data_IF_526098861792
#
_entry.id   IF_526098861792
#
_cell.length_a   1.000
_cell.length_b   1.000
_cell.length_c   1.000
_cell.angle_alpha   90.00
_cell.angle_beta   90.00
_cell.angle_gamma   90.00
#
_symmetry.space_group_name_H-M   'P 1'
#
loop_
_entity.id
_entity.type
_entity.pdbx_description
1 polymer ?
#
# COMPACT_ATOMS: atom_id res chain seq x y z
N UNK A 1 8.85 5.67 20.76
CA UNK A 1 9.01 4.11 20.18
C UNK A 1 9.61 4.05 19.25
N UNK A 2 11.03 3.56 19.48
CA UNK A 2 11.67 2.68 17.54
C UNK A 2 11.11 1.80 16.99
N UNK A 3 10.55 1.61 16.24
CA UNK A 3 10.09 0.35 15.64
C UNK A 3 10.70 -0.28 14.38
N UNK A 4 11.10 -1.56 14.16
CA UNK A 4 11.84 -2.12 12.96
C UNK A 4 10.75 -3.06 12.62
N UNK A 5 10.22 -3.13 11.60
CA UNK A 5 9.79 -4.59 11.22
C UNK A 5 10.02 -5.10 9.46
N UNK A 6 9.90 -6.01 9.49
CA UNK A 6 10.45 -6.78 8.01
C UNK A 6 8.89 -7.58 7.92
N UNK A 7 8.89 -7.01 6.05
CA UNK A 7 7.74 -8.52 5.67
C UNK A 7 8.06 -9.08 4.34
N UNK A 8 7.45 -10.07 3.90
CA UNK A 8 8.25 -10.67 2.64
C UNK A 8 6.90 -10.04 1.92
N UNK A 9 6.76 -9.89 0.99
CA UNK A 9 5.53 -9.98 0.21
C UNK A 9 5.71 -10.40 -0.74
N UNK A 10 4.76 -11.53 -1.30
CA UNK A 10 4.60 -12.07 -2.18
C UNK A 10 3.19 -11.65 -3.48
N UNK A 11 3.58 -11.29 -4.70
CA UNK A 11 2.02 -11.21 -5.23
C UNK A 11 2.70 -11.92 -6.52
N UNK A 12 1.19 -12.08 -7.43
CA UNK A 12 1.41 -12.93 -8.72
C UNK A 12 1.57 -11.79 -9.79
N UNK A 13 1.67 -11.76 -10.76
CA UNK A 13 1.87 -11.41 -12.22
C UNK A 13 0.55 -11.66 -12.24
N UNK A 14 -0.43 -10.50 -13.36
CA UNK A 14 -1.23 -10.94 -14.14
C UNK A 14 -0.93 -10.48 -15.59
N UNK A 15 -1.60 -11.32 -16.35
CA UNK A 15 -1.06 -11.26 -18.05
C UNK A 15 -2.81 -10.89 -18.81
N UNK A 16 -3.03 -10.08 -19.76
CA UNK A 16 -4.06 -10.16 -20.59
C UNK A 16 -4.08 -11.16 -21.30
N UNK A 17 -4.84 -11.97 -21.40
CA UNK A 17 -5.25 -13.07 -22.23
C UNK A 17 -7.06 -12.89 -23.12
N UNK A 18 -6.92 -13.42 -24.41
CA UNK A 18 -7.83 -12.67 -25.28
C UNK A 18 -8.81 -14.42 -25.55
N UNK A 19 -9.64 -14.27 -24.44
CA UNK A 19 -10.89 -15.07 -24.09
C UNK A 19 -11.51 -15.08 -25.58
N UNK A 20 -11.72 -14.40 -27.14
CA UNK A 20 -12.89 -14.53 -27.86
C UNK A 20 -12.68 -15.94 -28.69
N UNK A 21 -13.95 -16.08 -28.53
CA UNK A 21 -14.44 -17.42 -29.38
C UNK A 21 -14.56 -16.45 -31.36
N UNK A 22 -14.88 -17.35 -31.91
CA UNK A 22 -15.20 -16.93 -33.12
C UNK A 22 -16.57 -15.90 -33.93
N UNK A 23 -17.10 -16.28 -32.52
CA UNK A 23 -18.74 -15.54 -33.26
C UNK A 23 -18.38 -14.55 -31.52
N UNK A 24 -17.90 -14.13 -30.95
CA UNK A 24 -17.62 -13.13 -29.79
C UNK A 24 -17.20 -12.01 -30.33
N UNK A 25 -17.87 -10.81 -30.41
CA UNK A 25 -17.43 -9.36 -30.37
C UNK A 25 -17.59 -8.29 -29.13
N UNK A 26 -16.98 -8.77 -28.04
CA UNK A 26 -16.75 -8.46 -26.91
C UNK A 26 -16.07 -7.73 -26.57
N UNK A 27 -15.50 -5.85 -26.40
CA UNK A 27 -13.99 -5.81 -26.11
C UNK A 27 -13.62 -6.39 -24.96
N UNK A 28 -14.94 -6.71 -24.10
CA UNK A 28 -14.33 -7.17 -22.50
C UNK A 28 -13.39 -8.72 -22.75
N UNK A 29 -13.65 -9.58 -23.66
CA UNK A 29 -12.85 -10.53 -23.79
C UNK A 29 -11.06 -10.31 -24.06
N UNK A 30 -11.16 -9.47 -24.72
CA UNK A 30 -9.70 -9.18 -24.91
C UNK A 30 -8.92 -8.51 -24.27
N UNK A 31 -8.77 -8.02 -22.74
CA UNK A 31 -8.28 -8.13 -21.87
C UNK A 31 -8.60 -8.40 -20.76
N UNK A 32 -9.16 -9.95 -20.97
CA UNK A 32 -9.11 -10.90 -19.24
C UNK A 32 -7.72 -10.41 -18.70
N UNK A 33 -7.62 -9.89 -17.60
CA UNK A 33 -6.87 -10.40 -16.70
C UNK A 33 -6.74 -11.65 -15.87
N UNK A 34 -5.87 -12.48 -16.11
CA UNK A 34 -5.36 -13.84 -15.13
C UNK A 34 -3.92 -13.42 -14.47
N UNK A 35 -3.88 -14.33 -13.22
CA UNK A 35 -2.49 -14.78 -13.35
C UNK A 35 -1.49 -15.65 -13.85
N UNK A 36 -0.30 -14.93 -14.49
CA UNK A 36 0.34 -16.02 -15.32
C UNK A 36 1.09 -16.75 -14.51
N UNK A 37 0.93 -17.50 -13.54
CA UNK A 37 1.22 -18.28 -12.84
C UNK A 37 3.36 -18.38 -12.07
N UNK A 38 3.41 -16.90 -12.32
CA UNK A 38 5.27 -15.95 -12.06
C UNK A 38 4.58 -15.02 -10.58
N UNK A 39 5.66 -15.27 -9.82
CA UNK A 39 5.46 -14.16 -8.46
C UNK A 39 6.80 -13.93 -8.50
N UNK A 40 6.55 -12.44 -8.16
CA UNK A 40 6.98 -11.67 -7.52
C UNK A 40 7.39 -11.42 -5.76
N UNK A 41 8.74 -11.96 -5.34
CA UNK A 41 9.18 -11.63 -3.90
C UNK A 41 9.73 -10.58 -3.88
N UNK A 42 9.38 -9.62 -3.02
CA UNK A 42 9.67 -8.44 -1.74
C UNK A 42 10.10 -8.68 -0.56
N UNK A 43 11.55 -8.80 -0.56
CA UNK A 43 11.76 -8.27 1.14
C UNK A 43 11.61 -6.54 1.54
N UNK A 44 10.69 -6.61 2.33
CA UNK A 44 10.69 -4.84 2.93
C UNK A 44 10.45 -4.58 4.16
N UNK A 45 11.77 -3.87 4.17
CA UNK A 45 12.11 -3.63 5.83
C UNK A 45 11.44 -2.37 6.21
N UNK A 46 11.28 -2.11 7.28
CA UNK A 46 10.51 -0.72 7.67
C UNK A 46 11.00 -0.19 9.07
N UNK A 47 11.73 0.90 8.91
CA UNK A 47 12.74 1.72 10.61
C UNK A 47 12.16 3.04 10.57
N UNK A 48 10.85 3.09 11.29
CA UNK A 48 10.32 4.24 12.00
C UNK A 48 10.56 4.62 13.16
N UNK A 49 10.27 6.33 13.95
CA UNK A 49 10.04 6.10 15.57
C UNK A 49 8.68 7.28 15.55
N UNK A 50 7.63 6.53 16.55
CA UNK A 50 6.79 7.46 17.49
C UNK A 50 7.34 8.20 18.41
N UNK A 51 7.37 9.58 18.85
CA UNK A 51 7.31 10.56 20.06
C UNK A 51 6.07 11.51 19.63
N UNK A 52 5.31 11.04 21.29
CA UNK A 52 4.70 12.23 21.77
C UNK A 52 5.18 13.64 22.32
N UNK A 53 4.83 14.14 22.91
CA UNK A 53 5.20 15.37 24.11
C UNK A 53 4.01 16.25 24.04
N UNK A 54 3.66 16.47 25.74
CA UNK A 54 2.50 17.27 25.68
C UNK A 54 2.95 17.91 27.23
N UNK A 55 2.49 19.36 27.44
CA UNK A 55 2.62 19.96 28.28
C UNK A 55 1.23 20.72 28.56
N UNK A 56 0.93 20.65 29.55
CA UNK A 56 -0.43 21.25 30.20
C UNK A 56 -0.14 22.37 31.54
N UNK A 57 -0.67 23.56 31.55
CA UNK A 57 -0.13 24.34 32.54
C UNK A 57 -1.59 25.03 32.71
N UNK A 58 -1.79 25.29 34.34
CA UNK A 58 -3.16 25.89 34.93
C UNK A 58 -2.72 27.47 34.95
N UNK A 59 -3.26 28.32 34.54
CA UNK A 59 -3.97 29.24 34.52
C UNK A 59 -4.26 29.87 35.62
N UNK A 60 -5.39 29.24 36.05
CA UNK A 60 -5.72 29.15 37.80
C UNK A 60 -6.80 27.85 37.65
N UNK A 61 -7.58 28.17 38.66
CA UNK A 61 -8.76 26.94 39.18
C UNK A 61 -9.32 26.52 37.90
N UNK A 62 -9.96 27.80 37.63
CA UNK A 62 -10.87 27.90 36.35
C UNK A 62 -10.73 27.43 34.77
N UNK A 63 -9.21 27.46 34.82
CA UNK A 63 -8.54 27.73 33.49
C UNK A 63 -7.27 26.73 33.14
N UNK A 64 -7.17 25.88 32.55
CA UNK A 64 -6.45 25.08 32.35
C UNK A 64 -5.80 25.07 30.82
N UNK A 65 -4.62 25.46 30.12
CA UNK A 65 -3.99 25.29 28.71
C UNK A 65 -3.47 23.97 28.60
N UNK A 66 -3.51 23.52 27.43
CA UNK A 66 -2.45 22.07 27.15
C UNK A 66 -2.47 22.57 25.49
N UNK A 67 -1.06 21.87 25.15
CA UNK A 67 -0.50 21.62 23.95
C UNK A 67 0.12 20.32 23.70
N UNK A 68 0.00 19.52 23.11
CA UNK A 68 0.47 18.25 22.32
C UNK A 68 1.04 18.55 21.03
N UNK A 69 2.14 17.25 20.62
CA UNK A 69 2.68 17.50 19.59
C UNK A 69 3.64 15.93 19.43
N UNK A 70 2.62 15.12 18.22
CA UNK A 70 3.05 13.46 18.01
C UNK A 70 3.43 13.31 16.64
N UNK A 71 4.44 12.34 16.62
CA UNK A 71 4.75 11.70 15.14
C UNK A 71 4.60 10.43 15.83
N UNK A 72 3.61 10.02 15.01
CA UNK A 72 3.03 8.61 14.40
C UNK A 72 4.08 7.94 13.03
N UNK A 73 3.94 6.83 13.24
CA UNK A 73 4.19 5.86 12.20
C UNK A 73 2.92 4.95 11.22
N UNK A 74 3.20 5.06 9.95
CA UNK A 74 2.44 4.23 9.65
C UNK A 74 2.87 2.88 8.80
N UNK A 75 2.18 1.83 9.07
CA UNK A 75 2.66 0.21 8.35
C UNK A 75 2.05 0.83 6.78
N UNK A 76 2.71 0.85 5.46
CA UNK A 76 2.53 0.39 4.30
C UNK A 76 1.24 -0.80 3.87
N UNK A 77 0.20 0.07 3.22
CA UNK A 77 -0.96 -1.18 3.33
C UNK A 77 0.13 -2.68 1.58
N UNK A 78 -0.72 -3.43 1.42
CA UNK A 78 -0.21 -4.39 0.48
C UNK A 78 -0.51 -3.84 -0.94
N UNK A 79 -1.20 -2.54 -1.01
CA UNK A 79 -1.61 -1.79 -2.34
C UNK A 79 0.41 -0.70 -2.85
N UNK A 80 1.05 -0.82 -1.68
CA UNK A 80 2.07 0.40 -1.58
C UNK A 80 3.17 -0.74 -2.24
N UNK A 81 2.82 -1.84 -2.23
CA UNK A 81 3.93 -3.36 -2.42
C UNK A 81 3.51 -3.78 -3.90
N UNK A 82 2.25 -3.56 -4.23
CA UNK A 82 1.65 -3.75 -5.42
C UNK A 82 2.20 -3.20 -6.97
N UNK A 83 3.08 -2.83 -6.58
CA UNK A 83 3.93 -1.94 -7.69
C UNK A 83 3.07 -0.62 -8.51
N UNK A 84 3.87 0.32 -8.87
CA UNK A 84 3.13 1.22 -9.68
C UNK A 84 2.39 0.26 -11.00
N UNK A 85 1.16 0.23 -10.27
CA UNK A 85 0.61 -0.73 -11.56
C UNK A 85 0.25 0.13 -12.40
N UNK A 86 0.92 0.67 -13.36
CA UNK A 86 0.96 1.46 -14.08
C UNK A 86 1.07 0.82 -15.51
N UNK A 87 -0.43 0.21 -16.02
CA UNK A 87 -0.47 -0.27 -17.03
C UNK A 87 0.64 0.50 -18.56
N UNK A 88 1.32 -0.82 -18.39
CA UNK A 88 2.52 -0.57 -19.92
C UNK A 88 1.73 -0.53 -21.04
N UNK A 89 2.49 0.23 -22.29
CA UNK A 89 2.11 0.33 -23.74
C UNK A 89 0.96 -0.51 -23.99
N UNK A 90 0.80 -1.72 -23.64
CA UNK A 90 0.52 -3.35 -23.66
C UNK A 90 -0.14 -3.64 -23.32
N UNK A 91 -0.90 -2.90 -22.24
CA UNK A 91 -2.00 -3.07 -21.30
C UNK A 91 -1.85 -3.85 -20.28
N UNK A 92 -0.59 -4.11 -19.73
CA UNK A 92 -0.64 -5.00 -18.18
C UNK A 92 0.30 -3.90 -17.12
N UNK A 93 0.20 -4.89 -15.95
CA UNK A 93 0.34 -4.16 -14.93
C UNK A 93 1.36 -4.96 -14.43
#
# INVERSE_FOLDING_TARGET
>A
RWERQTATVRVERNKNFDLRTPGDSSLALTKAVFGDGSFVRRNVAFDDFGIAVGANYAINELVNVYGAASRGFVFPTLGTFAGDVRIDAEGNF
#
